data_IF_882433629446
#
_entry.id   IF_882433629446
#
_cell.length_a   1.000
_cell.length_b   1.000
_cell.length_c   1.000
_cell.angle_alpha   90.00
_cell.angle_beta   90.00
_cell.angle_gamma   90.00
#
_symmetry.space_group_name_H-M   'P 1'
#
loop_
_entity.id
_entity.type
_entity.pdbx_description
1 polymer ?
#
# COMPACT_ATOMS: atom_id res chain seq x y z
N UNK A 1 -17.31 9.65 -8.96
CA UNK A 1 -15.66 9.64 -9.04
C UNK A 1 -15.25 8.31 -8.18
N UNK A 2 -15.01 7.27 -9.20
CA UNK A 2 -14.86 5.82 -8.50
C UNK A 2 -13.79 5.98 -7.24
N UNK A 3 -14.36 5.89 -6.43
CA UNK A 3 -13.51 6.01 -4.55
C UNK A 3 -12.54 4.48 -4.71
N UNK A 4 -13.05 3.44 -5.73
CA UNK A 4 -11.78 3.15 -5.74
C UNK A 4 -10.44 3.06 -6.25
N UNK A 5 -10.17 4.30 -7.16
CA UNK A 5 -8.77 4.44 -7.29
C UNK A 5 -8.47 5.33 -6.42
N UNK A 6 -9.03 6.01 -5.34
CA UNK A 6 -8.41 7.45 -4.51
C UNK A 6 -7.88 6.02 -3.30
N UNK A 7 -8.87 5.26 -2.96
CA UNK A 7 -8.61 4.18 -1.72
C UNK A 7 -7.00 3.54 -2.33
N UNK A 8 -6.88 2.80 -3.11
CA UNK A 8 -5.44 2.34 -3.67
C UNK A 8 -4.71 3.56 -3.50
N UNK A 9 -4.86 4.60 -4.66
CA UNK A 9 -3.76 5.52 -4.48
C UNK A 9 -3.24 6.53 -2.75
N UNK A 10 -4.24 6.11 -2.31
CA UNK A 10 -3.83 6.65 -0.37
C UNK A 10 -2.84 5.44 -0.10
N UNK A 11 -3.38 3.89 -0.38
CA UNK A 11 -2.21 2.92 0.10
C UNK A 11 -1.56 2.90 -0.21
N UNK A 12 -1.38 3.07 -1.54
CA UNK A 12 0.21 3.50 -2.59
C UNK A 12 0.84 4.70 -1.66
N UNK A 13 0.51 5.60 -1.43
CA UNK A 13 1.42 6.66 -0.73
C UNK A 13 1.58 6.51 1.23
N UNK A 14 0.58 5.58 1.42
CA UNK A 14 0.92 5.11 2.72
C UNK A 14 1.84 3.59 2.79
N UNK A 15 1.98 2.74 2.23
CA UNK A 15 3.69 1.72 1.78
C UNK A 15 4.45 3.00 1.23
N UNK A 16 4.65 3.27 0.33
CA UNK A 16 5.50 4.64 0.00
C UNK A 16 6.57 4.93 1.35
N UNK A 17 5.57 5.73 2.11
CA UNK A 17 6.07 6.52 3.16
C UNK A 17 6.69 5.41 3.97
N UNK A 18 6.08 4.23 4.15
CA UNK A 18 6.57 3.08 5.46
C UNK A 18 7.95 1.89 4.62
N UNK A 19 7.96 2.12 3.01
CA UNK A 19 9.06 2.15 2.43
C UNK A 19 10.54 2.53 3.34
N UNK A 20 10.19 4.08 2.94
CA UNK A 20 11.22 5.25 3.29
C UNK A 20 11.75 5.10 5.03
N UNK A 21 10.31 4.84 5.90
CA UNK A 21 10.37 5.43 7.35
C UNK A 21 10.54 3.76 7.91
N UNK A 22 10.69 2.53 7.52
CA UNK A 22 10.71 1.54 8.16
C UNK A 22 9.39 0.74 8.07
N UNK A 23 8.63 -0.16 8.45
CA UNK A 23 7.05 -0.56 8.40
C UNK A 23 6.83 -0.37 10.20
N UNK A 24 5.84 0.66 10.13
CA UNK A 24 5.10 0.54 11.66
C UNK A 24 3.06 0.12 11.11
N UNK A 25 3.01 -0.85 11.62
CA UNK A 25 1.70 -2.10 11.21
C UNK A 25 0.69 -0.70 12.24
N UNK A 26 0.94 -0.17 13.11
CA UNK A 26 -0.05 0.72 13.73
C UNK A 26 -0.59 2.03 12.70
N UNK A 27 0.27 2.66 12.25
CA UNK A 27 0.20 4.03 11.30
C UNK A 27 -0.31 3.32 9.70
N UNK A 28 -0.16 2.02 9.61
CA UNK A 28 -0.72 1.17 8.41
C UNK A 28 -2.27 1.23 8.61
N UNK A 29 -2.56 0.58 9.72
CA UNK A 29 -3.85 0.41 10.49
C UNK A 29 -4.46 1.62 10.13
N UNK A 30 -4.25 2.74 10.65
CA UNK A 30 -5.17 3.82 11.08
C UNK A 30 -4.84 4.86 10.05
N UNK A 31 -4.24 4.64 8.19
CA UNK A 31 -3.88 5.09 7.41
C UNK A 31 -4.90 5.06 6.18
N UNK A 32 -4.98 3.21 6.35
CA UNK A 32 -5.59 2.51 4.85
C UNK A 32 -6.24 1.25 5.41
N UNK A 33 -6.67 0.76 4.69
CA UNK A 33 -7.19 -0.09 5.20
C UNK A 33 -7.19 -1.53 4.44
N UNK A 34 -7.41 -2.96 4.50
CA UNK A 34 -7.24 -4.35 4.48
C UNK A 34 -7.44 -4.40 2.89
N UNK A 35 -9.22 -3.89 2.48
CA UNK A 35 -9.21 -3.60 1.07
C UNK A 35 -8.69 -2.74 0.34
N UNK A 36 -7.99 -2.00 0.63
CA UNK A 36 -7.20 -1.09 -0.24
C UNK A 36 -5.54 -1.95 -0.34
N UNK A 37 -5.00 -2.27 0.62
CA UNK A 37 -4.08 -2.82 0.93
C UNK A 37 -4.19 -4.43 -0.57
N UNK A 38 -5.40 -5.02 -0.38
CA UNK A 38 -5.06 -5.74 -0.89
C UNK A 38 -5.04 -6.05 -2.23
N UNK A 39 -6.11 -4.84 -2.71
CA UNK A 39 -5.94 -4.48 -3.94
C UNK A 39 -4.57 -3.99 -4.33
N UNK A 40 -3.97 -2.85 -3.49
CA UNK A 40 -2.56 -2.26 -4.15
C UNK A 40 -1.63 -3.98 -4.07
N UNK A 41 -1.93 -4.80 -3.18
CA UNK A 41 -0.63 -5.66 -3.58
C UNK A 41 -0.68 -6.72 -4.91
N UNK A 42 -2.14 -6.45 -5.44
CA UNK A 42 -2.28 -7.13 -7.01
C UNK A 42 -2.06 -6.48 -8.16
N UNK A 43 -1.89 -5.13 -8.35
CA UNK A 43 -1.50 -4.14 -8.79
C UNK A 43 -0.19 -4.02 -9.56
N UNK A 44 0.59 -4.75 -8.31
CA UNK A 44 2.24 -4.39 -9.20
C UNK A 44 3.14 -3.18 -8.89
N UNK A 45 2.41 -2.11 -8.12
CA UNK A 45 3.01 -1.05 -7.73
C UNK A 45 3.60 -1.64 -6.62
N UNK A 46 3.48 -2.22 -5.94
CA UNK A 46 4.25 -2.57 -4.70
C UNK A 46 4.87 -4.23 -4.07
N UNK A 47 6.14 -4.78 -3.74
CA UNK A 47 6.23 -5.84 -3.79
C UNK A 47 6.12 -6.39 -2.50
N UNK A 48 4.55 -6.35 -1.82
CA UNK A 48 3.76 -6.44 -0.28
C UNK A 48 2.77 -7.67 -0.55
N UNK A 49 2.87 -8.57 0.52
CA UNK A 49 1.79 -9.38 0.78
C UNK A 49 1.29 -8.76 2.02
N UNK A 50 -0.31 -8.75 1.85
CA UNK A 50 -1.65 -8.68 3.00
C UNK A 50 -2.05 -9.93 3.50
N UNK A 51 -2.60 -10.31 4.26
CA UNK A 51 -3.09 -11.42 4.58
C UNK A 51 -3.97 -11.17 6.03
N UNK A 52 -5.48 -11.14 6.04
CA UNK A 52 -6.39 -11.43 6.95
C UNK A 52 -6.87 -12.72 7.69
N UNK A 53 -6.63 -12.56 8.77
CA UNK A 53 -6.86 -13.23 9.77
C UNK A 53 -8.65 -13.87 10.07
N UNK A 54 -8.96 -15.08 10.77
CA UNK A 54 -10.20 -15.21 11.27
C UNK A 54 -10.78 -13.97 12.17
N UNK A 55 -9.55 -13.45 12.88
CA UNK A 55 -9.37 -12.89 14.27
C UNK A 55 -9.68 -11.60 13.66
N UNK A 56 -10.17 -11.21 12.11
CA UNK A 56 -9.97 -9.54 11.21
C UNK A 56 -9.13 -8.63 11.96
N UNK A 57 -7.81 -9.31 12.21
CA UNK A 57 -6.62 -8.53 12.11
C UNK A 57 -5.87 -8.92 10.62
N UNK A 58 -5.05 -8.63 10.08
CA UNK A 58 -4.16 -8.63 9.14
C UNK A 58 -2.48 -8.23 9.41
N UNK A 59 -1.94 -9.04 8.60
CA UNK A 59 -0.87 -9.04 8.52
C UNK A 59 0.09 -8.37 7.46
N UNK A 60 0.69 -7.46 7.43
CA UNK A 60 1.70 -6.67 6.05
C UNK A 60 2.76 -7.50 5.78
N UNK A 61 3.64 -7.81 4.90
CA UNK A 61 4.98 -8.20 5.18
C UNK A 61 5.63 -7.88 3.48
N UNK A 62 7.08 -7.35 2.96
CA UNK A 62 7.48 -7.41 1.91
C UNK A 62 7.89 -8.45 1.67
N UNK A 63 8.08 -9.13 0.53
CA UNK A 63 8.34 -9.89 -0.58
C UNK A 63 9.81 -9.63 -0.98
N UNK A 64 10.23 -8.76 -0.45
CA UNK A 64 11.95 -8.18 -0.66
C UNK A 64 11.99 -7.20 0.16
N UNK A 65 13.01 -6.25 -0.30
CA UNK A 65 13.46 -5.16 0.40
C UNK A 65 11.73 -4.38 0.07
N UNK A 66 12.41 -3.49 1.19
CA UNK A 66 10.53 -2.66 1.03
C UNK A 66 11.13 -1.65 -0.37
N UNK A 67 10.45 -1.94 -1.12
CA UNK A 67 10.79 -0.61 -2.44
C UNK A 67 9.22 -1.14 -3.16
N UNK A 68 8.90 0.64 -3.08
CA UNK A 68 7.77 0.86 -4.61
C UNK A 68 8.38 0.19 -5.81
N UNK A 69 7.69 -0.62 -6.66
CA UNK A 69 7.95 -0.54 -8.08
C UNK A 69 7.90 0.37 -8.97
N UNK A 70 8.66 0.35 -10.23
CA UNK A 70 8.56 1.62 -11.38
C UNK A 70 6.94 1.99 -11.64
N UNK A 71 5.67 1.01 -11.57
CA UNK A 71 5.00 1.66 -11.85
C UNK A 71 4.15 2.27 -10.95
N UNK A 72 4.32 1.98 -9.43
CA UNK A 72 3.41 2.90 -7.82
C UNK A 72 4.72 3.79 -8.14
N UNK A 73 6.02 4.15 -8.62
CA UNK A 73 6.50 5.38 -8.79
C UNK A 73 6.07 6.27 -9.70
N UNK A 74 6.13 5.85 -10.91
CA UNK A 74 4.80 6.65 -11.85
C UNK A 74 3.88 7.20 -11.28
N UNK A 75 2.77 6.26 -10.77
CA UNK A 75 1.50 6.45 -10.40
C UNK A 75 1.78 7.38 -9.17
N UNK A 76 2.94 7.30 -8.09
CA UNK A 76 2.98 8.49 -7.01
C UNK A 76 3.28 9.78 -7.88
N UNK A 77 3.90 10.21 -8.94
CA UNK A 77 4.55 11.47 -9.53
C UNK A 77 3.02 11.86 -10.35
N UNK A 78 1.94 11.03 -11.08
CA UNK A 78 0.66 11.29 -11.62
C UNK A 78 0.21 11.70 -9.81
N UNK A 79 -0.23 11.08 -9.10
CA UNK A 79 -1.04 11.69 -7.94
C UNK A 79 0.09 13.21 -7.04
N UNK A 80 0.73 13.26 -7.45
CA UNK A 80 1.45 14.54 -6.88
C UNK A 80 1.36 15.79 -7.68
N UNK A 81 1.03 15.28 -9.12
CA UNK A 81 0.92 16.32 -10.15
C UNK A 81 2.39 16.71 -10.66
N UNK A 82 3.28 15.87 -10.81
CA UNK A 82 5.02 16.11 -11.12
C UNK A 82 5.22 15.11 -12.46
#
# INVERSE_FOLDING_TARGET
MSTYASDIDNALQVVARQAENGLNLKDLEESTTFEALDALSKTGMANFVVTRFASGRYRFRWIASPHIMPAGEQRLKEIHGE
#
